data_IF_301509604139
#
_entry.id   IF_301509604139
#
_cell.length_a   1.000
_cell.length_b   1.000
_cell.length_c   1.000
_cell.angle_alpha   90.00
_cell.angle_beta   90.00
_cell.angle_gamma   90.00
#
_symmetry.space_group_name_H-M   'P 1'
#
loop_
_entity.id
_entity.type
_entity.pdbx_description
1 polymer ?
#
# COMPACT_ATOMS: atom_id res chain seq x y z
N UNK A 1 -6.08 10.32 -17.57
CA UNK A 1 -6.13 9.58 -16.11
C UNK A 1 -5.43 11.20 -15.16
N UNK A 2 -5.06 10.91 -13.94
CA UNK A 2 -4.85 11.74 -12.77
C UNK A 2 -2.63 11.62 -12.81
N UNK A 3 -2.70 10.48 -13.39
CA UNK A 3 -1.41 10.06 -13.55
C UNK A 3 -1.42 9.74 -14.94
N UNK A 4 0.06 9.98 -15.54
CA UNK A 4 0.43 9.34 -16.58
C UNK A 4 1.33 8.08 -16.38
N UNK A 5 0.61 7.19 -16.36
CA UNK A 5 1.04 5.83 -15.87
C UNK A 5 0.54 4.59 -16.60
N UNK A 6 1.27 3.14 -17.04
CA UNK A 6 0.21 2.15 -17.33
C UNK A 6 0.81 1.15 -16.58
N UNK A 7 -0.18 0.61 -15.76
CA UNK A 7 -0.81 -0.53 -14.86
C UNK A 7 -0.29 -1.79 -15.56
N UNK A 8 0.77 -2.40 -15.36
CA UNK A 8 1.29 -3.41 -16.54
C UNK A 8 0.40 -4.95 -15.81
N UNK A 9 0.03 -5.25 -14.48
CA UNK A 9 -0.79 -5.91 -13.87
C UNK A 9 -1.56 -5.73 -13.14
N UNK A 10 -2.18 -6.45 -12.42
CA UNK A 10 -2.82 -6.40 -10.92
C UNK A 10 -2.68 -8.01 -10.75
N UNK A 11 -2.10 -7.95 -9.39
CA UNK A 11 -1.66 -9.86 -8.57
C UNK A 11 -2.70 -9.39 -7.57
N UNK A 12 -3.46 -10.84 -7.44
CA UNK A 12 -3.67 -10.95 -6.11
C UNK A 12 -3.61 -12.31 -5.46
N UNK A 13 -3.81 -12.39 -4.18
CA UNK A 13 -3.44 -13.58 -3.66
C UNK A 13 -5.16 -14.34 -3.58
N UNK A 14 -6.01 -13.79 -3.99
CA UNK A 14 -7.67 -14.53 -4.60
C UNK A 14 -8.26 -13.67 -6.20
N UNK A 15 -9.11 -14.51 -6.36
CA UNK A 15 -9.48 -14.26 -7.58
C UNK A 15 -10.50 -13.35 -8.03
N UNK A 16 -10.80 -13.05 -6.82
CA UNK A 16 -12.27 -11.92 -6.61
C UNK A 16 -12.38 -10.95 -7.22
N UNK A 17 -11.16 -10.15 -7.64
CA UNK A 17 -11.20 -9.07 -8.28
C UNK A 17 -11.02 -9.09 -9.93
N UNK A 18 -10.95 -10.52 -10.29
CA UNK A 18 -10.06 -10.61 -11.71
C UNK A 18 -11.21 -10.06 -12.54
N UNK A 19 -12.46 -9.92 -12.42
CA UNK A 19 -13.43 -9.86 -13.47
C UNK A 19 -13.80 -8.11 -13.64
N UNK A 20 -13.30 -7.15 -12.29
CA UNK A 20 -13.09 -5.74 -12.10
C UNK A 20 -11.77 -5.72 -12.67
N UNK A 21 -11.06 -5.78 -12.90
CA UNK A 21 -10.12 -5.93 -13.44
C UNK A 21 -9.43 -5.58 -14.77
N UNK A 22 -10.11 -6.82 -15.07
CA UNK A 22 -10.07 -7.07 -16.46
C UNK A 22 -10.74 -6.36 -17.69
N UNK A 23 -12.34 -5.77 -16.87
CA UNK A 23 -12.98 -4.89 -17.54
C UNK A 23 -11.81 -3.19 -17.85
N UNK A 24 -10.78 -3.08 -17.23
CA UNK A 24 -10.35 -1.77 -17.74
C UNK A 24 -9.01 -2.55 -18.73
N UNK A 25 -9.08 -3.54 -19.10
CA UNK A 25 -7.94 -4.30 -20.17
C UNK A 25 -6.57 -4.23 -19.75
N UNK A 26 -6.57 -4.53 -18.04
CA UNK A 26 -5.48 -5.15 -17.34
C UNK A 26 -5.47 -6.42 -16.99
N UNK A 27 -4.01 -6.77 -17.33
CA UNK A 27 -4.05 -8.42 -16.78
C UNK A 27 -4.30 -8.91 -15.32
N UNK A 28 -4.71 -9.69 -14.66
CA UNK A 28 -5.01 -9.60 -13.42
C UNK A 28 -4.37 -11.43 -13.81
N UNK A 29 -3.32 -11.42 -12.32
CA UNK A 29 -3.03 -13.06 -11.73
C UNK A 29 -3.15 -13.06 -10.41
N UNK A 30 -3.66 -14.42 -10.24
CA UNK A 30 -3.55 -14.63 -9.01
C UNK A 30 -2.73 -15.75 -8.27
N UNK A 31 -1.99 -15.01 -7.55
CA UNK A 31 -1.04 -15.98 -6.67
C UNK A 31 -1.18 -16.29 -5.46
N UNK A 32 -1.66 -17.47 -5.61
CA UNK A 32 -2.54 -18.01 -4.06
C UNK A 32 -1.39 -18.32 -3.44
N UNK A 33 -1.76 -18.29 -1.84
CA UNK A 33 -0.57 -18.37 -0.94
C UNK A 33 -1.33 -19.70 0.29
N UNK A 34 -2.17 -20.50 -0.71
CA UNK A 34 -2.67 -21.39 -0.13
C UNK A 34 -1.70 -22.88 0.10
N UNK A 35 -1.28 -22.87 0.85
CA UNK A 35 -0.44 -24.11 1.18
C UNK A 35 0.98 -24.29 1.15
N UNK A 36 1.47 -22.96 0.85
CA UNK A 36 2.80 -22.08 0.84
C UNK A 36 3.38 -21.33 1.80
N UNK A 37 4.58 -21.34 2.31
CA UNK A 37 5.40 -20.83 3.15
C UNK A 37 5.27 -19.47 3.00
N UNK A 38 5.45 -18.16 3.51
CA UNK A 38 5.95 -16.84 3.47
C UNK A 38 7.32 -16.88 2.24
N UNK A 39 8.01 -17.79 2.08
CA UNK A 39 9.34 -17.36 1.19
C UNK A 39 8.77 -18.13 -0.06
N UNK A 40 8.26 -19.12 -0.28
CA UNK A 40 7.83 -19.50 -1.27
C UNK A 40 6.84 -18.68 -1.84
N UNK A 41 5.78 -17.85 -1.30
CA UNK A 41 4.78 -17.27 -1.93
C UNK A 41 5.34 -16.01 -2.62
N UNK A 42 6.62 -15.17 -1.74
CA UNK A 42 7.11 -14.55 -1.92
C UNK A 42 8.04 -14.52 -3.41
N UNK A 43 8.79 -16.20 -3.52
CA UNK A 43 9.69 -16.20 -4.49
C UNK A 43 8.40 -16.08 -5.87
N UNK A 44 7.22 -16.96 -5.53
CA UNK A 44 6.31 -16.90 -7.09
C UNK A 44 5.87 -15.40 -7.23
N UNK A 45 5.51 -14.68 -6.19
CA UNK A 45 5.61 -13.37 -6.31
C UNK A 45 6.63 -12.43 -7.28
N UNK A 46 7.24 -12.46 -6.94
CA UNK A 46 8.61 -11.83 -7.67
C UNK A 46 8.72 -12.66 -8.88
N UNK A 47 8.77 -13.74 -9.19
CA UNK A 47 8.71 -14.59 -10.45
C UNK A 47 7.51 -13.57 -11.49
N UNK A 48 6.54 -13.46 -10.75
CA UNK A 48 5.40 -13.09 -11.50
C UNK A 48 6.02 -11.32 -11.96
N UNK A 49 5.74 -10.70 -11.22
CA UNK A 49 6.06 -9.22 -11.06
C UNK A 49 7.41 -8.85 -11.61
N UNK A 50 8.75 -9.93 -12.15
CA UNK A 50 9.73 -9.57 -13.02
C UNK A 50 8.87 -10.17 -14.44
N UNK A 51 8.01 -10.64 -14.75
CA UNK A 51 7.41 -10.79 -15.95
C UNK A 51 7.33 -9.21 -16.61
N UNK A 52 6.88 -8.52 -15.59
CA UNK A 52 6.39 -7.01 -16.56
C UNK A 52 7.47 -6.33 -16.08
N UNK A 53 8.64 -6.41 -15.41
CA UNK A 53 9.58 -5.15 -15.49
C UNK A 53 9.23 -4.06 -14.79
N UNK A 54 8.37 -4.01 -14.02
CA UNK A 54 7.94 -2.83 -13.33
C UNK A 54 8.79 -1.73 -12.66
N UNK A 55 8.48 -0.59 -13.39
CA UNK A 55 9.14 0.47 -12.45
C UNK A 55 8.72 0.89 -10.63
N UNK A 56 7.51 0.73 -10.48
CA UNK A 56 7.17 0.80 -9.10
C UNK A 56 6.26 -0.85 -8.83
N UNK A 57 5.98 -1.16 -7.61
CA UNK A 57 5.01 -2.60 -6.99
C UNK A 57 4.42 -1.52 -5.91
N UNK A 58 2.87 -1.06 -6.02
CA UNK A 58 1.89 -0.74 -5.15
C UNK A 58 1.14 -1.51 -4.56
N UNK A 59 1.52 -2.05 -2.91
CA UNK A 59 0.52 -2.38 -2.18
C UNK A 59 -0.53 -2.15 -1.76
N UNK A 60 -1.61 -2.60 -2.40
CA UNK A 60 -2.92 -1.75 -1.72
C UNK A 60 -4.08 -2.90 -0.87
N UNK A 61 -4.38 -3.00 0.18
CA UNK A 61 -4.87 -3.76 1.17
C UNK A 61 -3.85 -5.22 0.80
N UNK A 62 -2.55 -5.04 0.84
CA UNK A 62 -2.10 -6.30 0.93
C UNK A 62 -1.60 -6.55 2.35
N UNK A 63 -2.49 -7.96 3.10
CA UNK A 63 -2.81 -7.84 4.23
C UNK A 63 -1.49 -8.77 4.99
N UNK A 64 -0.46 -9.40 4.00
CA UNK A 64 0.60 -10.42 4.62
C UNK A 64 1.62 -9.38 4.34
N UNK A 65 3.10 -9.73 5.53
CA UNK A 65 4.35 -9.51 5.63
C UNK A 65 4.63 -9.91 4.29
N UNK A 66 6.09 -9.46 3.60
CA UNK A 66 6.77 -10.12 2.36
C UNK A 66 7.39 -10.32 3.23
N UNK A 67 8.72 -11.27 2.76
CA UNK A 67 9.79 -11.72 2.96
C UNK A 67 11.08 -10.54 3.11
N UNK A 68 12.21 -11.14 3.45
CA UNK A 68 13.28 -10.13 3.22
C UNK A 68 13.77 -10.19 2.37
N UNK A 69 13.88 -11.27 1.54
CA UNK A 69 14.30 -11.85 0.29
C UNK A 69 13.82 -10.86 -1.02
N UNK A 70 12.34 -10.71 -1.05
CA UNK A 70 11.50 -9.38 -1.23
C UNK A 70 11.80 -8.72 -1.05
N UNK A 71 11.87 -7.93 0.00
CA UNK A 71 11.92 -6.54 0.10
C UNK A 71 13.30 -5.81 -0.44
N UNK A 72 14.34 -7.02 -0.50
CA UNK A 72 16.05 -6.38 -0.82
C UNK A 72 15.74 -7.05 -2.14
N UNK A 73 15.14 -7.48 -3.12
CA UNK A 73 15.03 -7.89 -4.95
C UNK A 73 14.79 -6.07 -5.16
N UNK A 74 13.59 -5.34 -4.22
CA UNK A 74 12.86 -4.15 -4.82
C UNK A 74 13.23 -3.08 -3.96
N UNK A 75 14.51 -2.89 -3.88
CA UNK A 75 14.84 -1.57 -2.67
C UNK A 75 14.39 -0.13 -3.34
N UNK A 76 13.36 0.18 -2.16
CA UNK A 76 12.62 2.15 -2.78
C UNK A 76 11.78 1.76 -4.05
N UNK A 77 11.49 0.70 -4.19
CA UNK A 77 10.63 0.48 -5.40
C UNK A 77 8.84 -0.40 -5.01
N UNK A 78 8.96 -0.86 -3.89
CA UNK A 78 7.75 -1.13 -3.13
C UNK A 78 7.05 0.10 -2.28
N UNK A 79 6.16 0.73 -2.76
CA UNK A 79 5.34 1.47 -1.99
C UNK A 79 4.22 1.09 -1.65
N UNK A 80 3.72 0.95 -0.12
CA UNK A 80 2.62 0.70 0.57
C UNK A 80 1.19 2.02 0.65
N UNK A 81 0.31 1.28 0.72
CA UNK A 81 -0.68 2.08 1.57
C UNK A 81 -1.01 2.33 2.69
N UNK A 82 -0.79 2.59 4.13
CA UNK A 82 -1.11 2.04 5.67
C UNK A 82 -2.48 3.19 5.57
N UNK A 83 -3.22 2.40 6.28
CA UNK A 83 -4.66 3.14 6.60
C UNK A 83 -4.74 3.64 7.85
N UNK A 84 -3.64 4.32 8.40
CA UNK A 84 -3.08 5.37 9.45
C UNK A 84 -2.44 6.75 9.30
N UNK A 85 -2.29 7.09 10.17
CA UNK A 85 -1.15 8.20 10.53
C UNK A 85 -0.31 7.58 11.01
N UNK A 86 1.01 6.85 10.44
CA UNK A 86 2.12 6.41 10.82
C UNK A 86 2.44 7.58 11.80
N UNK A 87 3.32 7.04 13.20
CA UNK A 87 3.10 6.21 13.50
C UNK A 87 2.01 5.34 14.29
N UNK A 88 1.17 6.34 14.52
CA UNK A 88 -0.45 5.75 15.26
C UNK A 88 -0.78 4.49 14.58
N UNK A 89 -1.76 3.55 15.47
CA UNK A 89 -2.46 2.55 14.87
C UNK A 89 -1.81 1.20 13.95
N UNK A 90 -0.18 0.92 14.45
CA UNK A 90 -0.03 0.11 13.17
C UNK A 90 -0.93 -1.38 13.47
N UNK A 91 -0.09 -1.89 11.99
CA UNK A 91 -1.16 -3.42 12.14
C UNK A 91 -2.60 -3.13 11.88
N UNK A 92 -3.38 -4.30 11.76
CA UNK A 92 -4.86 -4.68 11.62
C UNK A 92 -5.67 -3.65 12.25
N UNK A 93 -6.86 -3.51 11.39
CA UNK A 93 -8.05 -2.60 11.79
C UNK A 93 -7.78 -1.14 12.31
N UNK A 94 -7.26 -0.05 11.74
CA UNK A 94 -6.71 1.16 12.63
C UNK A 94 -8.16 1.43 12.51
N UNK A 95 -8.87 1.93 11.65
CA UNK A 95 -10.13 2.62 12.20
C UNK A 95 -11.00 2.45 12.82
N UNK A 96 -10.89 0.90 13.55
CA UNK A 96 -11.72 0.49 14.52
C UNK A 96 -10.59 0.52 16.03
N UNK A 97 -9.41 0.83 16.01
CA UNK A 97 -8.60 1.06 17.20
C UNK A 97 -8.89 2.67 17.22
N UNK A 98 -9.01 3.61 16.07
CA UNK A 98 -9.47 4.78 16.11
C UNK A 98 -10.80 4.93 16.78
N UNK A 99 -11.66 5.09 16.45
CA UNK A 99 -12.70 4.72 16.55
C UNK A 99 -12.81 3.99 18.56
N UNK A 100 -12.03 3.45 18.84
CA UNK A 100 -12.31 3.01 20.40
C UNK A 100 -11.50 3.77 20.89
N UNK A 101 -10.47 4.44 20.57
CA UNK A 101 -9.40 5.37 21.13
C UNK A 101 -10.21 7.07 21.20
N UNK A 102 -11.18 7.34 20.77
CA UNK A 102 -11.77 8.35 20.12
C UNK A 102 -10.75 9.23 19.89
N UNK A 103 -9.96 9.17 18.62
CA UNK A 103 -8.84 10.40 18.40
C UNK A 103 -9.67 11.24 17.98
N UNK A 104 -9.50 12.01 17.22
CA UNK A 104 -10.27 13.76 16.66
C UNK A 104 -9.79 13.59 15.50
N UNK A 105 -8.49 12.58 15.11
CA UNK A 105 -7.90 12.65 13.63
C UNK A 105 -7.84 11.46 13.04
N UNK A 106 -7.70 11.06 11.58
CA UNK A 106 -7.60 9.85 11.04
C UNK A 106 -6.70 10.46 9.71
N UNK A 107 -6.45 9.28 9.35
CA UNK A 107 -5.50 9.53 8.24
C UNK A 107 -4.71 8.34 7.66
N UNK A 108 -4.13 8.49 6.60
CA UNK A 108 -3.10 7.21 5.87
C UNK A 108 -1.74 7.67 5.01
N UNK A 109 -1.42 6.71 5.55
CA UNK A 109 0.32 7.18 5.10
C UNK A 109 0.73 6.32 4.12
N UNK A 110 1.61 7.02 3.21
CA UNK A 110 2.06 6.18 1.67
C UNK A 110 3.49 6.08 2.08
N UNK A 111 4.40 4.79 1.87
CA UNK A 111 6.06 4.85 2.38
C UNK A 111 6.82 3.61 1.67
N UNK A 112 7.45 3.87 1.27
CA UNK A 112 8.54 2.29 1.01
C UNK A 112 8.28 1.54 1.99
N UNK A 113 8.17 0.28 1.35
CA UNK A 113 8.37 -0.99 2.26
C UNK A 113 9.88 -1.12 2.99
N UNK A 114 10.54 -1.77 3.86
CA UNK A 114 11.77 -2.15 4.82
C UNK A 114 11.46 -3.60 5.55
N UNK A 115 12.07 -4.16 6.16
CA UNK A 115 11.89 -5.46 6.65
C UNK A 115 11.32 -5.15 7.94
N UNK A 116 10.91 -3.84 8.14
CA UNK A 116 10.37 -3.57 9.50
C UNK A 116 9.05 -3.46 9.00
N UNK A 117 7.63 -3.93 9.97
CA UNK A 117 6.11 -3.75 9.50
C UNK A 117 6.23 -2.06 9.18
N UNK A 118 5.48 -1.78 8.49
CA UNK A 118 5.00 -0.13 8.81
C UNK A 118 5.62 0.61 8.81
N UNK A 119 7.78 0.49 8.99
CA UNK A 119 8.44 1.31 9.68
C UNK A 119 9.31 2.02 8.17
N UNK A 120 9.15 1.92 7.14
CA UNK A 120 9.60 2.38 5.96
C UNK A 120 9.77 3.89 5.81
N UNK A 121 10.43 4.47 4.81
CA UNK A 121 10.62 5.69 4.86
C UNK A 121 9.26 6.16 3.96
N UNK A 122 8.92 7.41 4.61
CA UNK A 122 7.19 7.70 4.63
C UNK A 122 7.86 8.73 3.60
N UNK A 123 6.43 8.88 2.45
CA UNK A 123 6.38 9.15 0.99
C UNK A 123 5.34 10.48 1.34
N UNK A 124 4.09 10.40 2.28
CA UNK A 124 3.40 11.00 2.33
C UNK A 124 2.14 10.71 3.14
N UNK A 125 1.75 12.09 3.57
CA UNK A 125 1.12 11.70 5.13
C UNK A 125 -0.42 12.70 4.49
N UNK A 126 -1.50 12.25 5.13
CA UNK A 126 -2.04 13.42 5.07
C UNK A 126 -3.62 12.58 6.31
N UNK A 127 -3.96 13.85 6.39
CA UNK A 127 -5.59 13.54 7.76
C UNK A 127 -6.77 14.25 7.72
N UNK A 128 -7.73 13.60 8.16
CA UNK A 128 -9.03 14.62 8.20
C UNK A 128 -9.32 14.73 9.50
N UNK A 129 -10.11 15.49 9.83
CA UNK A 129 -10.51 15.30 11.68
C UNK A 129 -12.14 14.58 11.42
N UNK A 130 -11.98 14.19 12.67
CA UNK A 130 -13.53 13.24 12.99
C UNK A 130 -13.65 13.56 14.33
N UNK A 131 -14.71 13.45 14.98
CA UNK A 131 -15.59 13.59 15.95
C UNK A 131 -16.96 12.68 16.43
N UNK A 132 -17.22 12.42 17.45
CA UNK A 132 -18.02 11.64 18.31
C UNK A 132 -19.41 11.42 17.18
N UNK A 133 -19.75 11.86 16.32
CA UNK A 133 -20.89 11.33 14.83
C UNK A 133 -20.21 10.38 14.12
N UNK A 134 -19.00 10.37 14.48
CA UNK A 134 -18.66 9.34 13.23
C UNK A 134 -18.40 8.01 14.18
N UNK A 135 -19.48 7.06 13.21
CA UNK A 135 -18.81 5.42 13.91
C UNK A 135 -17.69 4.74 13.10
N UNK A 136 -16.85 3.59 13.48
CA UNK A 136 -16.42 3.13 13.00
C UNK A 136 -16.35 2.21 11.37
N UNK A 137 -17.28 2.31 11.03
CA UNK A 137 -17.58 2.28 9.50
C UNK A 137 -17.62 3.78 8.95
N UNK A 138 -18.07 4.78 9.75
CA UNK A 138 -17.98 6.51 8.65
C UNK A 138 -16.22 6.42 9.09
N UNK A 139 -15.79 6.30 9.88
CA UNK A 139 -14.08 6.57 9.93
C UNK A 139 -13.58 5.84 8.88
N UNK A 140 -14.10 4.11 8.15
CA UNK A 140 -13.00 3.72 7.53
C UNK A 140 -13.67 4.51 5.98
N UNK A 141 -15.02 4.78 5.66
CA UNK A 141 -15.44 4.69 4.47
C UNK A 141 -14.42 6.62 4.42
N UNK A 142 -14.47 7.25 5.17
CA UNK A 142 -13.81 8.90 4.89
C UNK A 142 -12.37 8.56 4.88
N UNK A 143 -12.03 7.96 5.60
CA UNK A 143 -10.32 6.70 5.12
C UNK A 143 -10.12 6.66 3.88
N UNK A 144 -10.88 6.10 3.18
CA UNK A 144 -10.47 5.58 1.97
C UNK A 144 -10.38 6.53 0.62
N UNK A 145 -10.79 7.94 1.26
CA UNK A 145 -10.90 8.83 -0.08
C UNK A 145 -9.48 9.70 0.63
N UNK A 146 -9.11 9.82 1.90
CA UNK A 146 -7.11 9.85 2.25
C UNK A 146 -6.52 8.98 1.62
N UNK A 147 -6.90 7.92 1.85
CA UNK A 147 -5.91 7.17 1.03
C UNK A 147 -5.89 6.79 -0.96
N UNK A 148 -6.59 7.31 -1.23
CA UNK A 148 -7.00 7.03 -2.38
C UNK A 148 -5.55 8.67 -2.41
N UNK A 149 -6.01 9.60 -2.19
CA UNK A 149 -5.58 11.16 -2.24
C UNK A 149 -3.71 10.84 -1.94
N UNK A 150 -3.72 10.24 -0.89
CA UNK A 150 -2.19 9.81 -0.55
C UNK A 150 -1.59 8.77 -1.45
N UNK A 151 -2.00 8.45 -1.65
CA UNK A 151 -1.63 7.19 -2.76
C UNK A 151 -1.15 7.90 -4.21
N UNK A 152 -2.50 8.37 -4.79
CA UNK A 152 -1.58 9.21 -5.74
C UNK A 152 -1.04 10.39 -6.01
N UNK A 153 -0.78 11.16 -5.10
CA UNK A 153 0.37 11.99 -4.83
C UNK A 153 1.78 11.37 -4.47
N UNK A 154 1.57 10.36 -3.93
CA UNK A 154 2.82 9.27 -3.50
C UNK A 154 3.69 9.28 -4.67
N UNK A 155 2.75 8.41 -5.80
CA UNK A 155 2.79 7.83 -6.86
C UNK A 155 3.37 9.50 -7.94
N UNK A 156 2.51 9.94 -7.77
CA UNK A 156 3.10 11.54 -8.57
C UNK A 156 4.63 11.32 -8.20
N UNK A 157 5.14 11.77 -7.25
CA UNK A 157 6.10 12.47 -6.77
C UNK A 157 7.29 11.14 -7.10
N UNK A 158 7.30 9.71 -6.69
CA UNK A 158 7.67 8.73 -7.30
C UNK A 158 8.26 8.43 -9.02
N UNK A 159 7.31 8.50 -10.06
CA UNK A 159 6.82 8.36 -11.04
C UNK A 159 7.62 9.92 -11.67
N UNK A 160 7.95 10.91 -11.14
CA UNK A 160 8.68 11.98 -11.89
C UNK A 160 10.16 12.13 -11.05
N UNK A 161 10.28 10.66 -9.99
CA UNK A 161 12.07 10.93 -9.40
C UNK A 161 11.80 12.15 -8.61
N UNK A 162 10.89 12.54 -7.73
CA UNK A 162 10.90 13.98 -6.92
C UNK A 162 10.97 12.95 -5.36
N UNK A 163 11.45 11.61 -4.98
CA UNK A 163 11.62 11.32 -3.82
C UNK A 163 13.43 10.71 -3.86
N UNK A 164 13.83 12.06 -2.75
CA UNK A 164 15.08 10.96 -2.70
C UNK A 164 15.11 10.23 -1.18
N UNK A 165 15.39 9.16 -0.91
CA UNK A 165 15.59 8.52 0.38
C UNK A 165 16.92 8.97 0.62
N UNK A 166 17.24 9.08 2.03
CA UNK A 166 18.56 9.61 3.18
C UNK A 166 18.25 8.39 4.32
N UNK A 167 18.73 7.54 4.22
CA UNK A 167 18.20 6.65 5.58
C UNK A 167 17.21 6.11 5.90
N UNK A 168 16.19 6.17 6.89
CA UNK A 168 15.05 5.61 6.69
C UNK A 168 14.30 7.06 6.59
N UNK A 169 14.26 7.82 6.17
CA UNK A 169 13.44 9.20 5.41
C UNK A 169 13.15 9.85 4.17
N UNK A 170 12.25 10.54 3.88
CA UNK A 170 12.20 11.32 2.39
C UNK A 170 12.10 12.29 2.63
N UNK A 171 12.96 12.94 1.49
CA UNK A 171 12.82 14.34 1.44
C UNK A 171 12.23 14.43 0.00
N UNK A 172 10.93 15.23 -0.52
CA UNK A 172 9.79 15.72 -1.53
C UNK A 172 9.90 16.42 -2.10
#
# INVERSE_FOLDING_TARGET
GALDVEIAAVIGNHDNLRELVERFDIPFHCVSHEGLTRVEHGKLLAEKIDEYAPDYIVLAKYMRVLNPEFVARYPNRVINIHHSFLPAFIGAKPYQQAYERGVKIIGATAHFINNELDQGPIIMQNVINVDHTYSADAMMRAGRDVEKTVLSRALDLALHDRIFVYKNKTVV
#
